data_IF_297480103476
#
_entry.id   IF_297480103476
#
_cell.length_a   1.000
_cell.length_b   1.000
_cell.length_c   1.000
_cell.angle_alpha   90.00
_cell.angle_beta   90.00
_cell.angle_gamma   90.00
#
_symmetry.space_group_name_H-M   'P 1'
#
loop_
_entity.id
_entity.type
_entity.pdbx_description
1 polymer ?
#
# COMPACT_ATOMS: atom_id res chain seq x y z
N UNK A 1 -5.89 4.48 25.82
CA UNK A 1 -5.02 3.83 24.80
C UNK A 1 -5.56 4.33 23.47
N UNK A 2 -4.39 4.75 22.35
CA UNK A 2 -4.87 5.08 21.03
C UNK A 2 -4.77 3.42 20.59
N UNK A 3 -5.99 3.57 19.90
CA UNK A 3 -6.43 2.16 18.98
C UNK A 3 -5.26 2.12 17.48
N UNK A 4 -4.01 1.43 17.19
CA UNK A 4 -3.45 1.67 16.24
C UNK A 4 -4.30 0.33 15.18
N UNK A 5 -4.42 0.77 13.92
CA UNK A 5 -4.67 -0.24 12.73
C UNK A 5 -3.76 -0.32 11.71
N UNK A 6 -3.14 -1.32 11.22
CA UNK A 6 -2.11 -1.70 10.24
C UNK A 6 -3.08 -1.99 8.55
N UNK A 7 -2.53 -1.13 7.74
CA UNK A 7 -3.19 -1.25 6.31
C UNK A 7 -2.25 -2.01 5.55
N UNK A 8 -1.71 -3.35 5.60
CA UNK A 8 -0.77 -3.53 4.61
C UNK A 8 -1.30 -4.26 3.39
N UNK A 9 -0.08 -5.13 2.93
CA UNK A 9 -0.36 -5.41 1.37
C UNK A 9 0.36 -5.26 -0.16
N UNK A 10 0.85 -6.10 -0.62
CA UNK A 10 1.63 -6.15 -1.75
C UNK A 10 1.60 -4.43 -2.49
N UNK A 11 3.17 -4.39 -3.33
CA UNK A 11 2.71 -3.22 -4.20
C UNK A 11 1.63 -3.16 -4.71
N UNK A 12 1.68 -2.05 -4.94
CA UNK A 12 0.21 -1.36 -5.63
C UNK A 12 -1.55 -1.98 -5.67
N UNK A 13 -1.29 -3.34 -4.51
CA UNK A 13 -2.58 -3.68 -4.43
C UNK A 13 -3.46 -2.93 -3.67
N UNK A 14 -3.83 -1.49 -3.42
CA UNK A 14 -4.62 -0.36 -3.56
C UNK A 14 -4.97 0.26 -1.99
N UNK A 15 -3.82 0.35 -1.13
CA UNK A 15 -3.72 0.16 0.20
C UNK A 15 -4.16 1.73 0.60
N UNK A 16 -3.46 2.69 -0.13
CA UNK A 16 -4.43 4.29 0.09
C UNK A 16 -5.33 4.55 -0.09
N UNK A 17 -5.91 3.86 -1.29
CA UNK A 17 -7.40 4.00 -1.70
C UNK A 17 -8.31 3.33 -0.66
N UNK A 18 -8.37 2.20 -0.26
CA UNK A 18 -8.87 1.63 0.62
C UNK A 18 -8.48 1.91 1.90
N UNK A 19 -7.70 2.67 2.51
CA UNK A 19 -7.39 3.34 3.45
C UNK A 19 -8.30 5.11 3.70
N UNK A 20 -8.22 5.55 2.57
CA UNK A 20 -9.32 7.04 2.52
C UNK A 20 -10.64 6.13 2.80
N UNK A 21 -10.93 5.02 2.42
CA UNK A 21 -12.75 4.82 2.56
C UNK A 21 -12.71 3.94 4.34
N UNK A 22 -11.70 3.97 4.72
CA UNK A 22 -12.21 3.32 6.17
C UNK A 22 -11.51 4.59 6.76
N UNK A 23 -10.99 5.57 6.86
CA UNK A 23 -10.76 6.33 7.71
C UNK A 23 -11.92 7.75 7.71
N UNK A 24 -12.60 7.82 6.26
CA UNK A 24 -13.87 7.94 6.33
C UNK A 24 -15.13 7.53 6.94
N UNK A 25 -14.80 6.35 7.25
CA UNK A 25 -16.11 5.46 7.96
C UNK A 25 -15.46 5.47 9.47
N UNK A 26 -14.45 6.04 9.96
CA UNK A 26 -13.87 5.90 11.45
C UNK A 26 -14.63 7.13 11.84
N UNK A 27 -14.37 8.38 11.27
CA UNK A 27 -14.53 9.64 11.55
C UNK A 27 -15.99 10.10 11.66
N UNK A 28 -17.09 9.33 10.47
CA UNK A 28 -18.42 9.18 10.42
C UNK A 28 -19.19 8.16 11.75
N UNK A 29 -18.18 7.59 12.43
CA UNK A 29 -18.48 6.79 13.52
C UNK A 29 -17.96 7.75 14.78
N UNK A 30 -17.12 8.99 14.50
CA UNK A 30 -17.32 9.97 15.59
C UNK A 30 -15.72 9.59 15.79
N UNK A 31 -14.82 9.04 15.49
CA UNK A 31 -13.52 8.55 16.43
C UNK A 31 -12.90 10.03 15.67
N UNK A 32 -11.58 10.50 16.28
CA UNK A 32 -10.67 11.35 15.89
C UNK A 32 -9.63 10.49 15.36
N UNK A 33 -9.22 10.88 14.17
CA UNK A 33 -7.80 9.74 13.43
C UNK A 33 -6.93 10.30 13.24
N UNK A 34 -5.73 9.79 13.14
CA UNK A 34 -4.57 10.22 12.66
C UNK A 34 -4.27 9.27 11.46
N UNK A 35 -3.76 9.37 10.26
CA UNK A 35 -3.23 8.34 9.36
C UNK A 35 -1.76 8.92 9.36
N UNK A 36 -0.88 7.79 9.57
CA UNK A 36 0.71 7.56 9.09
C UNK A 36 1.08 6.96 7.94
N UNK A 37 1.30 8.03 7.03
CA UNK A 37 2.04 7.78 5.46
C UNK A 37 3.21 6.88 5.86
N UNK A 38 3.71 5.88 5.67
CA UNK A 38 5.07 5.65 5.35
C UNK A 38 5.17 5.51 3.83
N UNK A 39 6.02 6.48 3.38
CA UNK A 39 6.90 6.61 2.15
C UNK A 39 8.46 6.96 2.39
N UNK A 40 8.79 6.14 1.36
CA UNK A 40 10.15 6.27 1.15
C UNK A 40 10.86 6.67 -0.07
N UNK A 41 9.57 7.29 -0.80
CA UNK A 41 9.87 8.42 -1.95
C UNK A 41 10.71 9.60 -1.77
N UNK A 42 11.22 9.67 -3.10
CA UNK A 42 11.77 11.50 -3.31
C UNK A 42 10.41 12.60 -2.77
N UNK A 43 9.38 11.93 -3.28
CA UNK A 43 7.94 12.72 -3.44
C UNK A 43 6.75 11.88 -2.70
N UNK A 44 6.12 12.88 -1.80
CA UNK A 44 5.63 12.06 -1.24
C UNK A 44 3.95 12.33 -1.65
N UNK A 45 3.61 11.11 -2.76
CA UNK A 45 2.81 11.31 -3.85
C UNK A 45 1.34 11.13 -3.06
N UNK A 46 1.61 9.86 -2.05
CA UNK A 46 0.31 9.23 -1.45
C UNK A 46 -0.25 10.08 -0.42
N UNK A 47 0.54 11.29 0.07
CA UNK A 47 -0.35 11.82 1.22
C UNK A 47 -0.81 12.80 0.36
N UNK A 48 -0.66 13.53 -0.84
CA UNK A 48 -1.55 14.14 -1.49
C UNK A 48 -2.86 13.58 -1.88
N UNK A 49 -3.17 12.48 -2.17
CA UNK A 49 -4.32 11.61 -2.15
C UNK A 49 -5.40 11.54 -1.07
N UNK A 50 -5.13 12.11 0.36
CA UNK A 50 -5.24 12.04 0.95
C UNK A 50 -5.31 13.37 2.22
N UNK A 51 -5.14 14.62 1.36
CA UNK A 51 -4.86 15.76 1.93
C UNK A 51 -6.62 16.60 2.01
N UNK A 52 -7.40 16.00 1.64
CA UNK A 52 -8.47 16.54 1.68
C UNK A 52 -9.65 15.71 2.33
N UNK A 53 -8.95 14.67 3.40
CA UNK A 53 -9.38 14.35 4.69
C UNK A 53 -9.25 14.89 5.96
N UNK A 54 -8.13 15.98 5.37
CA UNK A 54 -7.36 16.86 7.12
C UNK A 54 -8.80 17.89 7.26
N UNK A 55 -9.13 17.62 8.51
CA UNK A 55 -9.90 18.44 9.12
C UNK A 55 -10.10 18.31 10.62
N UNK A 56 -11.09 18.73 11.16
CA UNK A 56 -11.42 18.97 12.96
C UNK A 56 -11.28 17.46 13.10
N UNK A 57 -11.23 16.00 13.12
CA UNK A 57 -11.40 15.30 13.33
C UNK A 57 -10.33 14.11 12.71
N UNK A 58 -9.81 14.50 11.52
CA UNK A 58 -8.57 13.50 11.39
C UNK A 58 -7.30 14.25 10.62
N UNK A 59 -6.09 13.61 10.87
CA UNK A 59 -4.75 14.75 10.49
C UNK A 59 -4.31 13.68 9.38
N UNK A 60 -2.92 13.86 9.25
CA UNK A 60 -2.05 13.12 8.48
C UNK A 60 -0.26 13.53 9.09
N UNK A 61 0.22 12.65 8.96
CA UNK A 61 1.65 12.38 9.65
C UNK A 61 2.17 11.62 8.43
N UNK A 62 3.60 12.19 8.14
CA UNK A 62 4.43 11.57 7.14
C UNK A 62 5.68 10.91 7.68
N UNK A 63 5.99 9.73 7.53
CA UNK A 63 7.69 9.67 7.65
C UNK A 63 8.37 9.36 5.88
N UNK A 64 8.98 10.41 5.68
CA UNK A 64 9.93 10.60 4.18
C UNK A 64 11.22 9.88 4.53
N UNK A 65 11.76 9.74 4.04
CA UNK A 65 13.34 9.13 3.72
C UNK A 65 13.74 8.40 4.97
N UNK A 66 15.04 7.78 4.84
CA UNK A 66 15.79 7.08 5.58
C UNK A 66 16.47 6.20 4.79
N UNK A 67 17.65 6.19 4.99
CA UNK A 67 18.41 5.73 3.95
C UNK A 67 19.07 4.02 4.71
N UNK A 68 18.37 4.12 5.72
CA UNK A 68 18.68 3.34 6.71
C UNK A 68 17.48 2.26 7.76
N UNK A 69 17.32 1.34 8.23
CA UNK A 69 16.34 0.58 8.85
C UNK A 69 16.12 1.20 10.42
N UNK A 70 17.42 1.43 10.92
CA UNK A 70 17.48 2.15 12.23
C UNK A 70 16.95 3.58 12.33
N UNK A 71 17.11 4.41 11.23
CA UNK A 71 16.33 5.89 11.31
C UNK A 71 14.99 5.79 10.83
N UNK A 72 15.05 4.99 10.13
CA UNK A 72 13.09 4.65 10.01
C UNK A 72 12.61 4.48 11.01
N UNK A 73 13.17 3.13 12.06
CA UNK A 73 12.52 2.85 12.88
C UNK A 73 11.98 4.37 14.31
N UNK A 74 13.39 4.94 14.34
CA UNK A 74 13.38 5.89 15.60
C UNK A 74 12.60 7.26 14.91
N UNK A 75 11.74 7.52 13.38
CA UNK A 75 11.37 8.35 13.22
C UNK A 75 9.74 7.87 13.08
N UNK A 76 9.28 6.69 13.38
CA UNK A 76 8.32 5.93 13.54
C UNK A 76 8.36 5.93 14.76
N UNK A 77 8.89 5.70 15.33
CA UNK A 77 8.60 5.81 16.96
C UNK A 77 8.33 7.01 17.75
N UNK A 78 9.07 8.24 16.86
CA UNK A 78 8.88 9.36 17.60
C UNK A 78 7.92 10.47 17.28
N UNK A 79 6.99 9.60 16.09
CA UNK A 79 5.96 10.13 15.45
C UNK A 79 4.25 9.30 15.84
N UNK A 80 4.76 8.16 16.57
CA UNK A 80 3.47 7.65 17.28
C UNK A 80 3.51 8.21 18.62
N UNK A 81 4.78 8.87 19.14
CA UNK A 81 5.15 9.65 20.70
C UNK A 81 3.71 10.54 20.38
N UNK A 82 4.02 11.47 19.31
CA UNK A 82 4.07 12.60 19.20
C UNK A 82 2.32 12.80 18.81
N UNK A 83 1.58 11.57 17.88
CA UNK A 83 0.44 11.24 18.02
C UNK A 83 -0.84 11.07 19.18
N UNK A 84 0.17 10.05 19.91
CA UNK A 84 -0.12 9.13 21.16
C UNK A 84 -0.51 10.95 22.23
N UNK A 85 0.22 11.62 22.22
CA UNK A 85 0.41 13.08 22.75
C UNK A 85 -0.99 14.00 22.40
N UNK A 86 -1.17 13.41 20.90
CA UNK A 86 -2.34 14.53 20.66
C UNK A 86 -3.28 14.51 20.71
N UNK A 87 -3.76 13.02 21.29
CA UNK A 87 -5.21 12.64 21.84
C UNK A 87 -5.80 12.46 20.76
N UNK A 88 -5.48 11.33 19.60
CA UNK A 88 -6.24 10.91 18.55
C UNK A 88 -6.88 9.68 19.54
N UNK A 89 -8.30 9.33 18.44
CA UNK A 89 -8.76 8.10 19.28
C UNK A 89 -7.93 6.62 17.98
N UNK A 90 -7.74 6.93 17.32
CA UNK A 90 -7.18 6.23 16.31
C UNK A 90 -5.95 6.56 15.44
N UNK A 91 -4.93 5.87 15.13
CA UNK A 91 -3.82 5.76 14.30
C UNK A 91 -4.49 4.77 12.96
N UNK A 92 -4.58 5.17 12.42
CA UNK A 92 -4.19 4.25 11.10
C UNK A 92 -2.55 4.57 9.97
N UNK A 93 -2.04 3.06 9.95
CA UNK A 93 -0.72 3.25 9.48
C UNK A 93 -1.07 2.37 8.15
N UNK A 94 -0.15 2.99 6.94
CA UNK A 94 0.01 2.55 5.79
C UNK A 94 1.57 2.69 5.62
N UNK A 95 2.39 1.03 5.97
CA UNK A 95 3.58 1.11 5.51
C UNK A 95 3.56 0.89 3.56
N UNK A 96 4.72 1.47 3.72
CA UNK A 96 5.04 0.90 2.39
C UNK A 96 4.82 -0.70 1.43
N UNK A 97 4.76 -1.01 0.23
CA UNK A 97 4.40 -2.47 -0.07
C UNK A 97 5.67 -3.55 0.22
N UNK A 98 6.60 -3.11 0.88
CA UNK A 98 7.96 -3.39 1.09
C UNK A 98 8.24 -3.77 2.55
N UNK A 99 7.25 -3.18 3.15
CA UNK A 99 8.06 -2.96 4.55
C UNK A 99 7.69 -4.19 5.31
N UNK A 100 8.82 -4.47 6.47
CA UNK A 100 9.18 -5.91 7.23
C UNK A 100 7.42 -5.28 8.46
N UNK A 101 6.72 -6.05 8.26
CA UNK A 101 5.23 -5.60 9.77
C UNK A 101 6.02 -6.16 10.77
N UNK A 102 6.82 -6.92 11.17
CA UNK A 102 7.11 -7.45 12.75
C UNK A 102 8.02 -6.37 13.34
N UNK A 103 8.78 -5.43 12.40
CA UNK A 103 9.69 -3.82 12.68
C UNK A 103 8.72 -3.33 13.29
N UNK A 104 7.33 -3.04 12.94
CA UNK A 104 6.25 -2.16 13.47
C UNK A 104 5.92 -3.14 14.88
N UNK A 105 5.46 -4.24 15.00
CA UNK A 105 4.79 -4.97 16.11
C UNK A 105 6.03 -4.40 17.32
N UNK A 106 7.83 -4.94 17.00
CA UNK A 106 8.51 -4.49 17.75
C UNK A 106 8.70 -2.97 18.43
N UNK A 107 7.94 -2.12 17.77
CA UNK A 107 7.77 -0.47 17.67
C UNK A 107 7.52 -0.54 19.34
N UNK A 108 5.86 -1.03 18.50
CA UNK A 108 5.00 -0.85 19.90
C UNK A 108 5.26 -1.38 21.05
N UNK A 109 5.68 -2.44 21.35
CA UNK A 109 6.02 -3.32 22.54
C UNK A 109 7.12 -2.78 23.30
N UNK A 110 7.48 -1.35 22.23
CA UNK A 110 8.72 -0.27 23.22
C UNK A 110 8.18 0.83 23.96
N UNK A 111 8.84 0.89 25.60
CA UNK A 111 8.48 1.79 26.11
C UNK A 111 8.33 3.39 25.25
N UNK A 112 7.85 4.46 25.50
CA UNK A 112 6.22 4.10 26.30
C UNK A 112 5.14 3.52 25.43
N UNK A 113 5.54 3.02 24.08
CA UNK A 113 4.12 2.97 23.65
C UNK A 113 3.76 1.76 23.71
N UNK A 114 3.93 0.86 24.34
CA UNK A 114 3.27 -0.25 25.17
C UNK A 114 2.09 0.12 26.03
N UNK A 115 2.28 1.21 26.33
CA UNK A 115 1.24 1.79 27.28
C UNK A 115 0.10 2.20 26.85
N UNK A 116 0.84 3.25 25.88
CA UNK A 116 -0.16 4.27 25.24
C UNK A 116 -0.84 3.65 23.57
N UNK A 117 -0.49 2.53 23.54
CA UNK A 117 -1.23 2.24 22.41
C UNK A 117 -1.76 0.18 22.65
N UNK A 118 -2.76 0.22 21.37
CA UNK A 118 -3.16 -1.27 21.54
C UNK A 118 -3.21 -1.33 19.86
N UNK A 119 -3.07 -2.83 19.83
CA UNK A 119 -3.20 -3.14 18.35
C UNK A 119 -4.70 -3.47 18.18
N UNK A 120 -5.06 -2.27 17.27
CA UNK A 120 -6.59 -2.95 16.88
C UNK A 120 -6.63 -3.83 15.95
N UNK A 121 -6.87 -3.57 14.24
CA UNK A 121 -7.37 -4.41 13.37
C UNK A 121 -5.83 -4.59 12.52
N UNK A 122 -5.53 -5.20 11.98
CA UNK A 122 -4.29 -5.82 10.26
C UNK A 122 -5.17 -5.88 9.21
N UNK A 123 -5.12 -5.18 8.32
CA UNK A 123 -5.83 -5.25 7.36
C UNK A 123 -4.94 -5.76 6.59
N UNK A 124 -4.83 -6.83 5.48
CA UNK A 124 -3.97 -6.83 4.04
C UNK A 124 -4.69 -6.57 2.51
N UNK A 125 -4.19 -5.63 1.76
CA UNK A 125 -4.57 -5.26 0.77
C UNK A 125 -4.51 -6.19 0.28
N UNK A 126 -5.32 -7.02 -1.16
CA UNK A 126 -4.68 -8.56 -1.99
C UNK A 126 -5.54 -7.87 -3.29
N UNK A 127 -4.79 -7.79 -4.30
CA UNK A 127 -5.41 -7.41 -5.87
C UNK A 127 -6.09 -8.60 -6.28
N UNK A 128 -7.22 -9.07 -6.85
CA UNK A 128 -7.79 -9.80 -7.67
C UNK A 128 -7.25 -10.18 -8.73
N UNK A 129 -6.32 -9.46 -9.30
CA UNK A 129 -5.65 -9.21 -10.42
C UNK A 129 -4.11 -9.70 -10.45
N UNK A 130 -4.00 -10.60 -9.08
CA UNK A 130 -2.71 -10.52 -8.89
C UNK A 130 -1.89 -11.14 -10.30
N UNK A 131 -0.53 -11.04 -10.23
CA UNK A 131 0.11 -11.88 -11.61
C UNK A 131 0.15 -13.69 -10.89
N UNK A 132 -0.57 -14.47 -11.66
CA UNK A 132 -0.26 -16.05 -11.78
C UNK A 132 0.78 -16.75 -10.99
N UNK A 133 1.57 -15.64 -11.26
CA UNK A 133 2.98 -16.03 -10.93
C UNK A 133 4.75 -15.09 -10.91
N UNK A 134 4.73 -15.05 -9.67
CA UNK A 134 5.44 -14.17 -8.78
C UNK A 134 6.78 -14.64 -8.66
N UNK A 135 8.08 -13.67 -8.55
CA UNK A 135 9.16 -14.05 -7.93
C UNK A 135 9.25 -14.47 -6.76
N UNK A 136 10.41 -15.36 -6.23
CA UNK A 136 10.03 -15.77 -4.75
C UNK A 136 9.93 -14.79 -3.66
N UNK A 137 11.16 -13.34 -4.05
CA UNK A 137 10.69 -12.05 -3.39
C UNK A 137 9.48 -12.03 -3.06
N UNK A 138 8.74 -11.49 -4.34
CA UNK A 138 7.56 -11.20 -4.81
C UNK A 138 6.36 -11.75 -3.85
N UNK A 139 6.78 -13.60 -3.58
CA UNK A 139 5.68 -14.25 -2.80
C UNK A 139 5.85 -14.60 -1.46
N UNK A 140 7.20 -13.84 -1.09
CA UNK A 140 7.80 -13.53 -0.16
C UNK A 140 6.80 -12.79 1.50
N UNK A 141 7.03 -11.32 0.00
CA UNK A 141 6.57 -10.53 0.58
C UNK A 141 4.94 -10.26 0.54
N UNK A 142 4.13 -10.67 -0.30
CA UNK A 142 2.96 -11.03 -0.59
C UNK A 142 2.82 -12.25 0.58
N UNK A 143 3.15 -13.11 1.35
CA UNK A 143 3.00 -13.57 2.43
C UNK A 143 3.66 -12.82 4.02
N UNK A 144 4.40 -12.51 3.92
CA UNK A 144 4.65 -11.37 4.90
C UNK A 144 3.66 -10.59 5.23
N UNK A 145 3.49 -9.78 4.46
CA UNK A 145 2.44 -8.25 4.71
C UNK A 145 1.23 -9.27 5.08
N UNK A 146 0.65 -10.02 4.75
CA UNK A 146 -0.70 -10.89 4.93
C UNK A 146 -0.56 -11.98 6.37
N UNK A 147 0.41 -12.32 6.70
CA UNK A 147 0.50 -12.94 8.01
C UNK A 147 0.12 -13.21 9.13
N UNK A 148 0.13 -11.78 9.43
CA UNK A 148 -0.90 -11.27 10.59
C UNK A 148 -2.26 -10.80 10.60
N UNK A 149 -2.63 -10.37 9.00
CA UNK A 149 -3.76 -9.85 8.90
C UNK A 149 -5.30 -10.96 9.78
N UNK A 150 -5.89 -9.88 10.12
CA UNK A 150 -7.45 -10.37 10.65
C UNK A 150 -7.76 -10.31 9.61
N UNK A 151 -7.84 -9.90 8.50
CA UNK A 151 -8.73 -9.94 7.38
C UNK A 151 -7.95 -9.64 6.08
N UNK A 152 -8.41 -10.33 4.85
CA UNK A 152 -7.57 -10.00 3.80
C UNK A 152 -8.84 -8.90 2.94
N UNK A 153 -8.94 -8.00 2.19
CA UNK A 153 -9.46 -7.50 1.49
C UNK A 153 -9.27 -6.96 0.10
N UNK A 154 -10.02 -7.69 -0.49
CA UNK A 154 -9.43 -8.29 -2.03
C UNK A 154 -10.05 -6.53 -2.76
N UNK A 155 -8.84 -5.96 -3.55
CA UNK A 155 -9.10 -4.69 -4.68
C UNK A 155 -9.25 -5.28 -5.80
N UNK A 156 -9.58 -4.60 -6.94
CA UNK A 156 -10.02 -4.74 -8.04
C UNK A 156 -11.36 -5.98 -8.48
N UNK A 157 -11.82 -6.28 -7.49
CA UNK A 157 -12.72 -7.49 -7.70
C UNK A 157 -13.88 -7.31 -9.14
N UNK A 158 -14.53 -6.22 -9.23
CA UNK A 158 -14.94 -5.35 -9.86
C UNK A 158 -14.39 -6.00 -11.58
N UNK A 159 -12.97 -6.24 -11.89
CA UNK A 159 -11.97 -6.43 -13.03
C UNK A 159 -12.08 -8.18 -13.07
N UNK A 160 -12.09 -8.98 -11.86
CA UNK A 160 -11.53 -10.28 -11.77
C UNK A 160 -12.35 -11.42 -12.19
N UNK A 161 -12.37 -11.58 -13.50
CA UNK A 161 -12.84 -13.11 -14.17
C UNK A 161 -13.48 -14.02 -12.92
N UNK A 162 -14.64 -14.76 -13.02
CA UNK A 162 -15.09 -16.09 -12.40
C UNK A 162 -13.92 -16.47 -12.30
N UNK A 163 -13.46 -17.10 -10.38
CA UNK A 163 -12.85 -18.09 -9.97
C UNK A 163 -11.17 -17.23 -10.24
N UNK A 164 -11.04 -15.99 -10.24
CA UNK A 164 -9.29 -15.17 -10.27
C UNK A 164 -9.48 -15.02 -8.73
N UNK A 165 -10.29 -14.04 -8.22
CA UNK A 165 -9.84 -13.79 -6.63
C UNK A 165 -10.07 -15.21 -6.17
N UNK A 166 -10.61 -16.52 -5.98
CA UNK A 166 -10.47 -17.85 -4.94
C UNK A 166 -8.99 -18.14 -5.94
N UNK A 167 -8.28 -17.78 -6.61
CA UNK A 167 -6.82 -18.66 -7.38
C UNK A 167 -5.88 -17.56 -6.85
N UNK A 168 -6.33 -16.32 -6.55
CA UNK A 168 -4.98 -15.46 -6.13
C UNK A 168 -5.19 -15.53 -4.75
N UNK A 169 -6.29 -16.28 -3.61
CA UNK A 169 -6.11 -16.50 -2.46
C UNK A 169 -5.91 -17.42 -1.81
N UNK A 170 -5.72 -18.84 -2.95
CA UNK A 170 -4.80 -20.00 -3.10
C UNK A 170 -3.42 -19.51 -3.20
N UNK A 171 -3.49 -18.64 -4.15
CA UNK A 171 -1.65 -18.29 -4.28
C UNK A 171 -0.95 -17.61 -3.17
N UNK A 172 -1.99 -16.73 -2.60
CA UNK A 172 -1.45 -16.24 -1.11
C UNK A 172 -1.48 -17.72 -0.40
N UNK A 173 -2.10 -18.62 -0.11
CA UNK A 173 -2.10 -19.62 0.86
C UNK A 173 -0.79 -20.29 0.56
N UNK A 174 -0.16 -20.50 -0.89
CA UNK A 174 0.75 -21.22 -1.29
C UNK A 174 1.90 -20.37 -1.11
N UNK A 175 2.20 -19.16 -1.27
CA UNK A 175 3.30 -18.11 -0.85
C UNK A 175 3.41 -18.14 0.75
N UNK A 176 2.11 -17.99 1.36
CA UNK A 176 2.65 -18.66 3.21
C UNK A 176 2.92 -19.65 3.52
N UNK A 177 2.86 -21.26 2.87
CA UNK A 177 3.20 -22.33 2.88
C UNK A 177 4.60 -22.11 2.70
N UNK A 178 4.99 -21.50 1.33
CA UNK A 178 6.57 -21.43 0.91
C UNK A 178 7.09 -20.85 2.11
N UNK A 179 6.84 -19.80 2.97
CA UNK A 179 7.91 -19.67 4.08
C UNK A 179 7.19 -20.02 5.71
N UNK A 180 6.69 -21.03 5.57
CA UNK A 180 6.40 -21.92 6.45
C UNK A 180 5.67 -21.08 7.42
N UNK A 181 4.45 -20.46 6.89
CA UNK A 181 3.60 -19.93 7.98
C UNK A 181 2.16 -21.26 8.09
N UNK A 182 2.05 -20.93 9.27
CA UNK A 182 0.84 -21.62 9.15
C UNK A 182 -0.75 -20.86 9.16
N UNK A 183 -0.36 -19.99 8.83
CA UNK A 183 -1.57 -19.56 8.49
C UNK A 183 -2.02 -19.63 7.52
N UNK A 184 -3.97 -20.05 6.76
CA UNK A 184 -4.13 -19.99 5.63
C UNK A 184 -5.76 -18.91 5.68
N UNK A 185 -6.12 -18.53 4.34
CA UNK A 185 -6.89 -18.18 4.56
C UNK A 185 -8.02 -18.68 3.79
N UNK A 186 -9.76 -18.69 4.40
CA UNK A 186 -10.46 -19.11 4.10
C UNK A 186 -11.62 -18.13 3.77
N UNK A 187 -12.70 -18.46 3.14
CA UNK A 187 -13.96 -17.84 2.66
C UNK A 187 -14.33 -16.73 3.96
N UNK A 188 -14.36 -17.00 4.90
CA UNK A 188 -14.51 -16.41 6.38
C UNK A 188 -13.50 -14.87 6.70
N UNK A 189 -12.32 -15.28 6.29
CA UNK A 189 -11.15 -14.54 6.49
C UNK A 189 -10.61 -12.94 5.14
N UNK A 190 -12.15 -13.44 4.09
CA UNK A 190 -11.75 -12.46 3.16
C UNK A 190 -12.91 -11.50 3.01
N UNK A 191 -12.90 -10.37 2.48
CA UNK A 191 -14.06 -9.27 1.96
C UNK A 191 -13.19 -9.52 0.65
N UNK A 192 -14.35 -10.22 -0.58
CA UNK A 192 -14.06 -10.19 -1.57
C UNK A 192 -15.66 -9.08 -2.73
N UNK A 193 -15.41 -7.96 -2.48
CA UNK A 193 -16.33 -7.04 -2.98
C UNK A 193 -15.85 -6.05 -3.60
N UNK A 194 -16.63 -5.38 -4.82
CA UNK A 194 -16.38 -3.72 -4.92
C UNK A 194 -16.44 -3.18 -4.10
N UNK A 195 -15.40 -2.50 -3.81
CA UNK A 195 -15.08 -1.34 -2.57
C UNK A 195 -16.18 -0.01 -3.45
N UNK A 196 -17.22 0.16 -4.66
CA UNK A 196 -17.88 0.88 -4.51
C UNK A 196 -19.25 0.53 -3.66
N UNK A 197 -19.33 -1.21 -3.85
CA UNK A 197 -20.62 -1.93 -2.94
C UNK A 197 -20.33 -1.67 -1.32
N UNK A 198 -18.85 -1.59 -0.78
CA UNK A 198 -18.89 -1.71 0.40
C UNK A 198 -19.59 -0.66 1.43
N UNK A 199 -20.27 -1.73 2.23
CA UNK A 199 -21.29 -1.33 2.74
C UNK A 199 -21.23 -0.81 4.30
N UNK A 200 -21.52 0.12 5.76
CA UNK A 200 -21.20 0.11 6.67
C UNK A 200 -21.06 -0.98 7.45
N UNK A 201 -21.36 -2.44 7.51
CA UNK A 201 -21.50 -3.43 7.57
C UNK A 201 -19.95 -4.20 7.16
N UNK A 202 -19.76 -4.01 5.94
CA UNK A 202 -18.47 -4.18 5.46
C UNK A 202 -17.38 -4.02 6.44
N UNK A 203 -17.25 -2.62 6.84
CA UNK A 203 -16.10 -1.55 7.12
C UNK A 203 -16.30 -1.81 8.92
N UNK A 204 -17.53 -1.93 9.73
CA UNK A 204 -17.77 -2.97 10.73
C UNK A 204 -17.00 -4.22 10.72
N UNK A 205 -16.77 -4.71 9.95
CA UNK A 205 -16.05 -6.13 9.98
C UNK A 205 -14.72 -5.60 10.00
N UNK A 206 -14.28 -4.78 9.37
CA UNK A 206 -12.84 -4.66 8.92
C UNK A 206 -12.44 -3.90 10.11
N UNK A 207 -13.09 -2.76 10.78
CA UNK A 207 -12.33 -2.25 12.16
C UNK A 207 -12.69 -3.61 12.92
N UNK A 208 -13.09 -4.42 13.13
CA UNK A 208 -13.40 -5.88 14.19
C UNK A 208 -12.34 -7.12 13.61
N UNK A 209 -11.78 -6.83 12.36
CA UNK A 209 -11.05 -7.89 11.82
C UNK A 209 -9.67 -8.69 13.05
N UNK A 210 -9.46 -7.40 14.06
CA UNK A 210 -8.40 -8.02 15.08
C UNK A 210 -7.08 -8.35 14.01
N UNK A 211 -6.10 -8.77 14.65
CA UNK A 211 -4.71 -9.76 14.02
C UNK A 211 -4.88 -10.95 14.52
N UNK A 212 -3.30 -11.08 14.06
CA UNK A 212 -3.22 -12.56 14.27
C UNK A 212 -2.05 -12.73 14.41
N UNK A 213 -1.42 -13.60 15.68
CA UNK A 213 -0.46 -13.91 16.26
C UNK A 213 0.68 -14.80 15.26
N UNK A 214 1.66 -14.86 14.19
CA UNK A 214 2.01 -15.79 13.75
C UNK A 214 3.30 -16.26 13.38
N UNK A 215 4.14 -17.11 13.12
CA UNK A 215 5.58 -17.30 12.69
C UNK A 215 5.77 -17.61 11.55
N UNK A 216 6.78 -16.85 10.52
CA UNK A 216 7.26 -17.47 9.37
C UNK A 216 8.83 -17.33 9.33
N UNK A 217 9.25 -17.96 8.56
CA UNK A 217 10.43 -17.82 8.28
C UNK A 217 10.70 -16.60 7.14
N UNK A 218 12.10 -15.60 8.40
CA UNK A 218 12.23 -14.71 7.21
C UNK A 218 13.08 -15.18 6.12
N UNK A 219 12.90 -14.40 4.80
CA UNK A 219 13.60 -14.37 3.98
C UNK A 219 14.59 -13.09 4.01
N UNK A 220 15.46 -13.34 4.10
CA UNK A 220 17.27 -11.96 4.17
C UNK A 220 17.03 -11.96 2.41
N UNK A 221 16.62 -10.68 2.30
CA UNK A 221 17.31 -9.99 1.08
C UNK A 221 17.43 -8.16 1.11
N UNK A 222 17.82 -8.00 0.09
CA UNK A 222 17.67 -6.86 0.28
C UNK A 222 16.27 -5.96 -0.40
N UNK A 223 15.26 -5.84 0.04
CA UNK A 223 14.05 -5.27 -0.63
C UNK A 223 14.10 -4.07 -1.84
N UNK A 224 14.87 -3.15 -1.03
CA UNK A 224 15.35 -2.09 -2.04
C UNK A 224 16.05 -2.30 -3.09
N UNK A 225 16.42 -3.51 -3.19
CA UNK A 225 17.15 -3.97 -4.40
C UNK A 225 16.75 -4.85 -5.09
N UNK A 226 15.80 -5.39 -4.39
CA UNK A 226 15.01 -6.87 -5.08
C UNK A 226 13.82 -5.57 -6.00
N UNK A 227 13.20 -4.43 -5.23
CA UNK A 227 12.12 -3.65 -5.33
C UNK A 227 12.85 -2.45 -5.90
N UNK A 228 12.79 -2.05 -6.84
CA UNK A 228 13.14 -0.55 -7.11
C UNK A 228 11.61 0.46 -7.46
N UNK A 229 11.72 1.75 -6.98
CA UNK A 229 11.27 2.69 -7.29
C UNK A 229 12.16 3.70 -8.15
N UNK A 230 11.59 4.04 -9.18
CA UNK A 230 12.31 5.25 -10.22
C UNK A 230 11.23 6.45 -10.27
N UNK A 231 12.05 7.44 -9.71
CA UNK A 231 10.85 8.77 -10.01
C UNK A 231 11.42 9.46 -11.05
N UNK A 232 10.55 10.03 -12.04
CA UNK A 232 10.67 11.14 -13.08
C UNK A 232 9.87 12.53 -12.88
N UNK A 233 10.55 13.31 -12.44
CA UNK A 233 10.23 14.77 -12.12
C UNK A 233 10.26 15.42 -13.83
N UNK A 234 9.04 16.45 -13.75
CA UNK A 234 8.75 17.17 -15.10
C UNK A 234 8.95 16.36 -16.00
N UNK A 235 8.39 15.75 -16.58
CA UNK A 235 8.29 14.19 -17.79
C UNK A 235 7.91 15.36 -18.94
N UNK A 236 6.65 16.28 -18.62
CA UNK A 236 6.46 17.57 -19.44
C UNK A 236 5.70 16.21 -20.65
N UNK A 237 5.02 15.22 -20.12
CA UNK A 237 4.18 14.63 -21.28
C UNK A 237 2.73 14.61 -20.73
N UNK A 238 2.07 14.78 -21.82
CA UNK A 238 0.69 14.40 -22.10
C UNK A 238 -0.26 13.43 -21.26
N UNK A 239 -1.32 13.31 -20.30
CA UNK A 239 -1.93 11.91 -20.12
C UNK A 239 -1.91 10.74 -21.14
N UNK A 240 -1.95 11.23 -22.10
CA UNK A 240 -2.21 10.23 -23.59
C UNK A 240 -0.88 9.36 -23.36
N UNK A 241 0.35 10.42 -23.22
CA UNK A 241 1.67 10.13 -23.64
C UNK A 241 2.02 9.05 -22.62
N UNK A 242 1.81 10.03 -21.57
CA UNK A 242 1.99 8.78 -20.09
C UNK A 242 1.19 7.50 -20.18
N UNK A 243 0.11 7.48 -20.36
CA UNK A 243 -0.88 6.19 -20.71
C UNK A 243 -0.13 4.98 -21.95
N UNK A 244 0.34 5.80 -22.68
CA UNK A 244 0.97 4.98 -23.84
C UNK A 244 2.40 4.13 -23.25
N UNK A 245 3.34 5.11 -22.49
CA UNK A 245 4.79 4.70 -21.95
C UNK A 245 4.19 3.64 -21.07
N UNK A 246 3.46 4.13 -20.33
CA UNK A 246 3.21 2.82 -19.26
C UNK A 246 2.88 1.31 -19.81
N UNK A 247 1.83 1.38 -20.52
CA UNK A 247 1.58 0.11 -21.46
C UNK A 247 3.22 -0.23 -22.12
N UNK A 248 3.66 0.06 -22.73
CA UNK A 248 4.54 -0.33 -23.26
C UNK A 248 5.57 -0.73 -21.93
N UNK A 249 6.04 0.08 -21.10
CA UNK A 249 6.66 -0.03 -19.98
C UNK A 249 6.41 -1.70 -18.87
N UNK A 250 5.00 -1.68 -19.08
CA UNK A 250 4.59 -3.40 -18.50
C UNK A 250 4.50 -4.62 -19.10
N UNK A 251 4.49 -4.34 -20.65
CA UNK A 251 4.46 -5.48 -21.01
C UNK A 251 5.87 -5.84 -21.97
N UNK A 252 6.81 -4.79 -21.77
CA UNK A 252 8.27 -5.01 -22.66
C UNK A 252 9.22 -5.38 -21.75
N UNK A 253 9.54 -6.58 -21.98
CA UNK A 253 10.80 -7.13 -20.87
C UNK A 253 12.38 -6.44 -20.72
N UNK A 254 12.49 -5.74 -21.98
CA UNK A 254 13.78 -4.53 -21.82
C UNK A 254 14.03 -3.92 -21.17
N UNK A 255 12.92 -3.45 -20.44
CA UNK A 255 12.40 -2.10 -18.87
C UNK A 255 12.67 -3.18 -17.62
N UNK A 256 12.91 -4.45 -17.83
CA UNK A 256 12.53 -5.17 -16.45
C UNK A 256 11.45 -5.39 -16.32
N UNK A 257 11.00 -6.45 -15.22
CA UNK A 257 9.91 -6.71 -14.87
C UNK A 257 9.23 -5.76 -13.96
N UNK A 258 8.53 -4.25 -14.85
CA UNK A 258 7.42 -3.50 -14.46
C UNK A 258 6.25 -4.00 -13.61
N UNK A 259 6.26 -3.73 -12.73
CA UNK A 259 4.91 -4.34 -11.81
C UNK A 259 3.65 -3.09 -12.05
N UNK A 260 4.18 -2.02 -11.89
CA UNK A 260 3.01 -0.51 -11.60
C UNK A 260 3.93 0.61 -12.02
N UNK A 261 3.00 1.74 -13.01
CA UNK A 261 3.46 2.54 -13.02
C UNK A 261 2.22 3.67 -12.71
N UNK A 262 2.95 4.83 -11.87
CA UNK A 262 1.95 6.01 -11.03
C UNK A 262 2.27 7.02 -11.63
N UNK A 263 1.31 7.99 -11.91
CA UNK A 263 1.88 9.41 -12.94
C UNK A 263 0.78 10.42 -12.36
N UNK A 264 1.26 11.63 -11.57
CA UNK A 264 0.64 12.17 -11.54
C UNK A 264 0.90 14.03 -12.55
N UNK A 265 -0.43 13.98 -13.17
CA UNK A 265 -0.24 14.77 -14.75
C UNK A 265 -0.52 15.70 -14.66
N UNK A 266 -0.31 17.04 -15.29
CA UNK A 266 -1.18 18.28 -15.19
C UNK A 266 -2.16 18.17 -16.78
N UNK A 267 -3.53 18.19 -16.31
CA UNK A 267 -4.33 18.06 -17.50
C UNK A 267 -5.28 19.46 -17.24
N UNK A 268 -5.28 20.34 -18.79
CA UNK A 268 -5.93 21.75 -18.76
C UNK A 268 -5.68 22.10 -17.47
N UNK A 269 -6.34 22.96 -16.56
CA UNK A 269 -6.42 23.57 -15.54
C UNK A 269 -6.62 22.63 -14.47
N UNK A 270 -6.03 21.47 -14.15
CA UNK A 270 -6.62 20.63 -12.85
C UNK A 270 -5.30 19.30 -13.02
N UNK A 271 -5.34 18.50 -12.22
CA UNK A 271 -4.28 17.45 -12.02
C UNK A 271 -5.26 15.75 -12.28
N UNK A 272 -4.76 15.01 -13.13
CA UNK A 272 -5.06 13.20 -12.79
C UNK A 272 -3.78 12.77 -12.16
N UNK A 273 -4.31 11.80 -11.63
CA UNK A 273 -3.74 10.49 -11.39
C UNK A 273 -4.34 9.27 -12.22
N UNK A 274 -2.75 9.11 -12.87
CA UNK A 274 -2.74 7.73 -14.07
C UNK A 274 -2.49 6.46 -12.63
N UNK A 275 -2.83 5.84 -12.61
CA UNK A 275 -2.40 4.15 -12.57
C UNK A 275 -2.80 2.90 -12.99
N UNK A 276 -1.35 2.03 -13.40
CA UNK A 276 -1.54 1.54 -14.25
C UNK A 276 -0.62 0.38 -13.76
N UNK A 277 -1.13 -0.79 -13.74
CA UNK A 277 -0.64 -2.16 -14.02
C UNK A 277 -0.55 -3.04 -15.40
N UNK A 278 -0.18 -4.42 -15.23
CA UNK A 278 -0.29 -5.04 -16.49
C UNK A 278 -1.55 -5.04 -17.35
N UNK A 279 -2.44 -5.49 -16.37
CA UNK A 279 -4.15 -5.51 -16.56
C UNK A 279 -5.17 -4.26 -16.70
N UNK A 280 -4.55 -3.50 -16.38
CA UNK A 280 -5.38 -2.22 -15.99
C UNK A 280 -4.71 -1.37 -15.70
N UNK A 281 -5.15 -0.09 -16.69
CA UNK A 281 -4.80 1.74 -16.17
C UNK A 281 -6.08 2.01 -16.03
N UNK A 282 -5.92 3.10 -15.06
CA UNK A 282 -7.18 3.95 -14.58
C UNK A 282 -6.50 5.17 -14.89
N UNK A 283 -7.43 6.50 -14.78
CA UNK A 283 -7.05 7.67 -14.84
C UNK A 283 -8.23 8.73 -14.35
N UNK A 284 -7.60 9.47 -13.15
CA UNK A 284 -8.66 9.74 -12.50
C UNK A 284 -8.46 11.42 -12.13
N UNK A 285 -9.50 12.03 -12.21
CA UNK A 285 -8.85 13.51 -11.39
C UNK A 285 -8.74 13.59 -10.06
N UNK A 286 -7.68 14.82 -9.45
CA UNK A 286 -7.67 14.94 -8.09
C UNK A 286 -7.44 16.67 -8.37
N UNK A 287 -7.51 16.74 -7.08
CA UNK A 287 -7.33 18.15 -6.57
C UNK A 287 -6.07 19.05 -6.91
N UNK A 288 -5.34 18.28 -6.55
CA UNK A 288 -3.91 18.80 -6.51
C UNK A 288 -3.22 17.97 -7.06
N UNK A 289 -1.96 18.38 -7.37
CA UNK A 289 -0.73 17.57 -7.63
C UNK A 289 0.92 18.16 -8.32
N UNK A 290 1.79 17.01 -8.10
CA UNK A 290 3.11 17.78 -8.82
C UNK A 290 3.72 16.51 -9.60
N UNK A 291 3.70 17.04 -10.87
CA UNK A 291 3.94 16.63 -12.06
C UNK A 291 5.26 15.05 -11.74
N UNK A 292 4.80 14.28 -11.57
CA UNK A 292 5.71 12.81 -11.16
C UNK A 292 5.25 11.62 -11.88
N UNK A 293 6.40 11.06 -12.29
CA UNK A 293 5.87 9.63 -12.70
C UNK A 293 6.91 8.43 -11.87
N UNK A 294 6.42 7.29 -11.82
CA UNK A 294 6.63 6.67 -10.82
C UNK A 294 6.69 5.34 -11.72
N UNK A 295 8.14 4.65 -11.44
CA UNK A 295 8.06 3.13 -12.17
C UNK A 295 8.48 2.09 -10.89
N UNK A 296 7.59 1.50 -11.11
CA UNK A 296 8.00 0.25 -9.81
C UNK A 296 8.19 -0.82 -10.03
N UNK A 297 8.81 -1.75 -9.97
CA UNK A 297 9.65 -3.20 -10.68
C UNK A 297 10.35 -3.80 -10.07
N UNK A 298 11.21 -4.69 -10.28
CA UNK A 298 12.61 -5.62 -10.29
C UNK A 298 13.31 -5.78 -11.47
N UNK A 299 14.11 -5.88 -11.17
CA UNK A 299 15.31 -5.38 -12.26
C UNK A 299 15.06 -4.59 -13.25
N UNK A 300 15.00 -3.36 -13.46
CA UNK A 300 14.20 -1.79 -13.57
C UNK A 300 16.03 -1.37 -14.28
N UNK A 301 15.60 -1.40 -16.03
CA UNK A 301 16.32 -0.95 -16.20
C UNK A 301 16.34 0.88 -16.47
N UNK A 302 17.02 2.05 -15.78
CA UNK A 302 16.89 3.04 -15.65
C UNK A 302 17.05 4.03 -16.88
N UNK A 303 18.39 3.61 -17.24
CA UNK A 303 18.35 4.53 -18.72
C UNK A 303 17.08 4.00 -19.63
N UNK A 304 16.96 2.67 -20.27
CA UNK A 304 15.88 2.57 -20.88
C UNK A 304 14.46 2.86 -20.71
N UNK A 305 13.95 3.15 -19.27
CA UNK A 305 12.93 3.57 -19.32
C UNK A 305 12.55 5.29 -19.12
N UNK A 306 13.65 5.92 -18.83
CA UNK A 306 14.26 7.15 -18.69
C UNK A 306 13.51 7.75 -20.50
N UNK A 307 14.63 6.98 -21.26
CA UNK A 307 14.47 7.36 -22.88
C UNK A 307 12.51 7.31 -22.61
N UNK A 308 12.13 6.29 -22.62
CA UNK A 308 10.83 6.15 -22.87
C UNK A 308 9.63 6.57 -22.21
N UNK A 309 10.04 7.11 -20.98
CA UNK A 309 9.22 8.12 -20.33
C UNK A 309 9.82 9.73 -20.57
N UNK A 310 10.59 10.36 -20.95
CA UNK A 310 10.52 11.43 -21.76
C UNK A 310 10.67 11.68 -23.32
N UNK A 311 10.61 10.21 -23.65
CA UNK A 311 10.13 10.02 -25.38
C UNK A 311 11.58 10.81 -26.20
N UNK A 312 12.46 10.44 -25.87
CA UNK A 312 13.93 11.03 -26.52
C UNK A 312 14.39 9.87 -27.73
#
# INVERSE_FOLDING_TARGET
MVQVDLITGFLGSGKTTFLRRYVQYLVAQGHSVCILENDFGAVNVDAMLLQDLIGEHCDIETISGGCDCDTHQRRMRTKLISMAMRGFDRVVIEPSGIFDVDEFYDILRDEPLDRWYTLGSVIAIVDAKLENKLSPQADYLLASEAASAGLVVMSRTQLAAPGEAEAVIDHLNRALAGCHCARRFGADDVLCRDWNALTTADFARVDRCGWRQTSYVKLHFDEHKAFTSLYFLEAGRSVAQVRQAAQTLLHDAKYGHVLRVKGFIPDGSGWVELNAARDAITVQPIPSGQEVLIVIGEGLDKAAIETAVRGC
#
